data_IF_956368237067
#
_entry.id   IF_956368237067
#
_cell.length_a   1.000
_cell.length_b   1.000
_cell.length_c   1.000
_cell.angle_alpha   90.00
_cell.angle_beta   90.00
_cell.angle_gamma   90.00
#
_symmetry.space_group_name_H-M   'P 1'
#
loop_
_entity.id
_entity.type
_entity.pdbx_description
1 polymer ?
#
# COMPACT_ATOMS: atom_id res chain seq x y z
N UNK A 1 10.04 14.27 13.24
CA UNK A 1 9.33 14.70 11.37
C UNK A 1 7.55 13.60 11.83
N UNK A 2 6.78 14.22 11.14
CA UNK A 2 5.04 13.27 11.20
C UNK A 2 5.87 12.58 10.11
N UNK A 3 5.09 10.80 10.50
CA UNK A 3 5.25 9.85 9.69
C UNK A 3 4.51 9.71 8.56
N UNK A 4 4.60 9.26 7.78
CA UNK A 4 3.42 8.37 6.65
C UNK A 4 2.71 7.79 6.94
N UNK A 5 1.59 8.06 6.32
CA UNK A 5 -0.23 7.20 6.75
C UNK A 5 -0.13 5.92 5.89
N UNK A 6 -0.50 4.78 6.85
CA UNK A 6 -0.99 3.71 5.92
C UNK A 6 -2.20 3.17 5.76
N UNK A 7 -2.36 3.03 4.59
CA UNK A 7 -3.68 2.63 3.96
C UNK A 7 -3.56 0.95 3.85
N UNK A 8 -4.70 0.16 4.76
CA UNK A 8 -5.32 -1.06 3.85
C UNK A 8 -4.96 -1.15 2.28
N UNK A 9 -4.86 -2.11 1.57
CA UNK A 9 -4.87 -2.52 0.37
C UNK A 9 -6.04 -2.47 -0.14
N UNK A 10 -7.49 -2.92 0.88
CA UNK A 10 -8.67 -3.01 0.23
C UNK A 10 -9.45 -1.63 0.63
N UNK A 11 -8.54 -0.54 1.59
CA UNK A 11 -9.10 0.81 1.64
C UNK A 11 -9.17 1.57 0.15
N UNK A 12 -7.84 1.35 0.29
CA UNK A 12 -6.91 1.55 -1.25
C UNK A 12 -7.90 1.26 -2.78
N UNK A 13 -8.04 0.04 -2.65
CA UNK A 13 -8.63 -0.06 -3.62
C UNK A 13 -10.82 0.06 -4.23
N UNK A 14 -10.82 0.62 -2.53
CA UNK A 14 -12.09 1.49 -2.48
C UNK A 14 -11.75 2.86 -3.12
N UNK A 15 -10.76 3.51 -2.23
CA UNK A 15 -10.63 4.90 -2.87
C UNK A 15 -10.29 5.23 -4.57
N UNK A 16 -9.56 3.65 -4.99
CA UNK A 16 -9.56 3.77 -6.40
C UNK A 16 -11.13 3.31 -7.47
N UNK A 17 -12.25 2.97 -6.40
CA UNK A 17 -13.74 2.99 -7.10
C UNK A 17 -14.69 3.83 -6.91
N UNK A 18 -14.58 4.37 -5.57
CA UNK A 18 -15.16 5.49 -5.30
C UNK A 18 -14.90 7.07 -5.87
N UNK A 19 -13.48 7.36 -6.10
CA UNK A 19 -13.32 8.28 -6.85
C UNK A 19 -13.93 9.37 -6.18
N UNK A 20 -14.20 10.49 -6.67
CA UNK A 20 -15.08 11.50 -6.30
C UNK A 20 -15.91 11.52 -4.70
N UNK A 21 -16.41 10.41 -4.93
CA UNK A 21 -17.39 10.07 -3.57
C UNK A 21 -16.26 9.56 -3.14
N UNK A 22 -15.50 9.59 -2.85
CA UNK A 22 -14.08 8.83 -1.21
C UNK A 22 -13.27 9.84 -1.02
N UNK A 23 -13.13 10.04 0.25
CA UNK A 23 -12.36 11.62 0.84
C UNK A 23 -11.34 10.53 1.94
N UNK A 24 -10.56 11.02 2.04
CA UNK A 24 -9.54 10.49 2.89
C UNK A 24 -9.58 12.53 4.15
N UNK A 25 -9.66 11.77 5.53
CA UNK A 25 -9.55 12.44 6.33
C UNK A 25 -8.37 12.19 7.26
N UNK A 26 -7.78 13.16 7.46
CA UNK A 26 -6.19 12.89 8.15
C UNK A 26 -6.14 14.25 9.31
N UNK A 27 -6.34 13.53 10.70
CA UNK A 27 -6.12 14.60 11.93
C UNK A 27 -4.73 14.85 12.35
N UNK A 28 -3.77 15.41 12.32
CA UNK A 28 -2.54 15.97 12.87
C UNK A 28 -2.35 16.88 14.12
N UNK A 29 -1.49 16.58 14.66
CA UNK A 29 -0.79 17.29 15.97
C UNK A 29 -2.09 16.99 17.43
N UNK A 30 -2.43 15.77 16.71
CA UNK A 30 -3.56 15.58 18.11
C UNK A 30 -3.52 15.53 19.56
N UNK A 31 -2.20 15.45 19.94
CA UNK A 31 -2.21 16.11 21.35
C UNK A 31 -1.92 17.48 21.48
N UNK A 32 -1.74 18.15 20.47
CA UNK A 32 -2.00 19.96 20.48
C UNK A 32 -3.29 20.46 20.68
N UNK A 33 -3.46 21.71 21.70
CA UNK A 33 -4.18 22.40 21.44
C UNK A 33 -4.98 22.88 20.99
N UNK A 34 -4.57 22.50 19.30
CA UNK A 34 -5.68 22.75 18.04
C UNK A 34 -4.89 21.50 16.76
N UNK A 35 -5.94 20.72 17.14
CA UNK A 35 -5.40 19.62 16.12
C UNK A 35 -5.91 20.14 14.75
N UNK A 36 -5.06 19.57 13.52
CA UNK A 36 -5.24 19.75 12.03
C UNK A 36 -5.82 19.09 11.52
N UNK A 37 -7.44 19.30 11.23
CA UNK A 37 -7.69 18.34 10.07
C UNK A 37 -8.02 18.89 8.49
N UNK A 38 -6.84 17.70 8.00
CA UNK A 38 -6.69 17.52 6.77
C UNK A 38 -8.10 16.51 5.63
N UNK A 39 -8.47 17.10 4.64
CA UNK A 39 -9.06 16.50 3.47
C UNK A 39 -8.99 16.42 2.38
N UNK A 40 -8.92 15.25 1.67
CA UNK A 40 -8.32 15.09 -0.17
C UNK A 40 -9.61 13.91 -0.33
N UNK A 41 -10.15 14.88 -0.97
CA UNK A 41 -11.15 14.47 -1.83
C UNK A 41 -10.46 13.50 -3.05
N UNK A 42 -11.26 12.28 -4.06
CA UNK A 42 -10.33 11.69 -4.76
C UNK A 42 -8.60 11.38 -4.47
N UNK A 43 -8.46 10.62 -3.11
CA UNK A 43 -6.96 10.47 -2.85
C UNK A 43 -6.51 9.68 -3.91
N UNK A 44 -7.08 8.80 -4.50
CA UNK A 44 -6.55 7.85 -5.59
C UNK A 44 -5.98 8.78 -7.17
N UNK A 45 -6.84 9.75 -7.41
CA UNK A 45 -6.71 10.81 -8.73
C UNK A 45 -5.15 11.57 -7.89
N UNK A 46 -5.09 12.31 -6.83
CA UNK A 46 -4.63 13.19 -6.48
C UNK A 46 -3.31 12.75 -5.63
N UNK A 47 -2.73 11.62 -4.81
CA UNK A 47 -1.63 11.08 -4.09
C UNK A 47 -1.15 10.15 -5.03
N UNK A 48 0.35 10.60 -5.16
CA UNK A 48 1.65 9.46 -5.29
C UNK A 48 1.52 8.63 -4.29
N UNK A 49 0.97 7.31 -4.56
CA UNK A 49 1.42 6.44 -3.61
C UNK A 49 2.40 5.45 -3.38
N UNK A 50 3.44 4.91 -2.86
CA UNK A 50 4.44 3.60 -2.85
C UNK A 50 3.59 2.14 -2.20
N UNK A 51 3.21 1.13 -2.93
CA UNK A 51 2.99 -0.10 -2.44
C UNK A 51 3.79 -0.22 -1.23
N UNK A 52 3.53 -0.94 -0.36
CA UNK A 52 4.55 -2.22 0.68
C UNK A 52 4.10 -3.53 -0.30
N UNK A 53 5.43 -3.79 -0.78
CA UNK A 53 4.88 -4.95 -1.55
C UNK A 53 5.71 -6.01 -0.66
N UNK A 54 4.81 -7.25 -1.21
CA UNK A 54 5.30 -8.41 -1.07
C UNK A 54 4.77 -9.69 -2.21
N UNK A 55 6.16 -10.63 -2.39
CA UNK A 55 5.89 -11.67 -3.61
C UNK A 55 5.89 -13.11 -2.90
N UNK A 56 4.72 -13.93 -4.10
CA UNK A 56 4.94 -15.13 -3.82
C UNK A 56 4.63 -16.28 -5.15
N UNK A 57 5.61 -17.00 -4.90
CA UNK A 57 6.27 -17.82 -6.30
C UNK A 57 5.48 -19.26 -5.71
N UNK A 58 5.04 -19.95 -7.14
CA UNK A 58 4.55 -21.28 -6.57
C UNK A 58 5.36 -22.73 -6.87
N UNK A 59 5.84 -23.40 -5.81
CA UNK A 59 6.22 -24.62 -5.69
C UNK A 59 6.46 -25.13 -7.33
N UNK A 60 5.58 -25.78 -8.36
CA UNK A 60 6.29 -26.18 -9.22
C UNK A 60 6.64 -25.88 -10.39
N UNK A 61 6.34 -24.16 -10.17
CA UNK A 61 7.27 -22.80 -10.97
C UNK A 61 8.41 -23.15 -10.59
N UNK A 62 8.97 -23.07 -9.05
CA UNK A 62 10.14 -23.53 -8.62
C UNK A 62 11.00 -24.44 -9.44
N UNK A 63 10.35 -25.75 -9.26
CA UNK A 63 10.61 -26.90 -9.80
C UNK A 63 10.95 -27.26 -10.97
N UNK A 64 9.63 -26.54 -12.22
CA UNK A 64 10.28 -26.55 -13.76
C UNK A 64 10.86 -25.52 -14.35
N UNK A 65 11.13 -24.76 -13.24
CA UNK A 65 12.26 -23.99 -13.58
C UNK A 65 13.66 -23.99 -12.63
N UNK A 66 14.05 -25.37 -12.14
CA UNK A 66 15.28 -25.43 -11.21
C UNK A 66 16.20 -26.10 -12.67
N UNK A 67 17.14 -26.39 -11.99
CA UNK A 67 18.40 -26.40 -12.52
C UNK A 67 18.68 -27.51 -11.51
N UNK A 68 19.19 -28.63 -12.49
CA UNK A 68 20.07 -29.90 -11.67
C UNK A 68 21.82 -29.51 -11.31
N UNK A 69 22.11 -29.63 -10.24
CA UNK A 69 23.69 -30.22 -10.04
C UNK A 69 23.59 -31.51 -9.85
N UNK A 70 24.47 -31.92 -10.72
CA UNK A 70 25.29 -32.84 -10.63
C UNK A 70 26.64 -33.38 -9.38
N UNK A 71 26.05 -34.07 -8.65
CA UNK A 71 27.12 -34.31 -7.68
C UNK A 71 28.31 -35.27 -8.04
N UNK A 72 29.73 -34.75 -8.30
CA UNK A 72 30.61 -35.58 -8.70
C UNK A 72 30.68 -36.77 -7.54
N UNK A 73 30.69 -37.95 -8.20
CA UNK A 73 30.90 -39.44 -7.58
C UNK A 73 31.13 -39.94 -8.44
#
# INVERSE_FOLDING_TARGET
AVGDIELKENEWAKAANLRDQYWLYVVYDCAAAHPRLVRVQDPFAKLLVRAKGEVIIGEASIFEAAEEQEASG
#
